data_IF_475694713487
#
_entry.id   IF_475694713487
#
_cell.length_a   1.000
_cell.length_b   1.000
_cell.length_c   1.000
_cell.angle_alpha   90.00
_cell.angle_beta   90.00
_cell.angle_gamma   90.00
#
_symmetry.space_group_name_H-M   'P 1'
#
loop_
_entity.id
_entity.type
_entity.pdbx_description
1 polymer ?
#
# COMPACT_ATOMS: atom_id res chain seq x y z
N UNK A 1 -4.32 -2.40 64.61
CA UNK A 1 -4.57 -1.29 63.43
C UNK A 1 -3.45 -0.80 62.03
N UNK A 2 -3.50 -1.55 61.38
CA UNK A 2 -2.90 -1.21 60.36
C UNK A 2 -3.83 -0.26 58.97
N UNK A 3 -3.21 1.11 58.68
CA UNK A 3 -3.69 2.26 58.44
C UNK A 3 -4.32 2.13 57.24
N UNK A 4 -5.50 2.55 57.14
CA UNK A 4 -7.04 2.95 55.96
C UNK A 4 -6.42 3.66 54.91
N UNK A 5 -4.78 3.96 55.19
CA UNK A 5 -4.16 4.79 53.93
C UNK A 5 -3.12 4.29 53.41
N UNK A 6 -3.10 2.98 53.10
CA UNK A 6 -2.12 2.05 52.38
C UNK A 6 -3.18 1.14 51.44
N UNK A 7 -4.20 0.79 51.62
CA UNK A 7 -4.91 0.37 50.71
C UNK A 7 -5.86 1.56 49.75
N UNK A 8 -6.21 2.66 50.12
CA UNK A 8 -6.67 3.65 49.24
C UNK A 8 -5.37 4.02 48.24
N UNK A 9 -4.47 3.95 48.37
CA UNK A 9 -3.65 4.01 47.92
C UNK A 9 -3.24 3.14 46.24
N UNK A 10 -2.83 1.55 46.89
CA UNK A 10 -2.76 0.73 45.97
C UNK A 10 -4.11 0.37 44.97
N UNK A 11 -5.53 0.54 45.64
CA UNK A 11 -6.21 1.18 44.65
C UNK A 11 -6.54 1.92 43.32
N UNK A 12 -5.61 3.12 43.90
CA UNK A 12 -5.47 4.66 43.29
C UNK A 12 -4.43 3.66 41.86
N UNK A 13 -3.71 3.13 42.36
CA UNK A 13 -2.59 2.29 41.23
C UNK A 13 -3.25 1.77 40.54
N UNK A 14 -3.71 0.76 40.95
CA UNK A 14 -4.57 -0.34 40.03
C UNK A 14 -5.52 0.03 39.28
N UNK A 15 -6.15 1.34 39.49
CA UNK A 15 -7.48 2.19 38.58
C UNK A 15 -6.35 2.65 37.62
N UNK A 16 -5.63 3.55 37.38
CA UNK A 16 -3.81 3.93 36.99
C UNK A 16 -3.59 3.13 35.90
N UNK A 17 -3.76 1.92 36.58
CA UNK A 17 -2.60 0.44 35.50
C UNK A 17 -3.94 0.24 34.65
N UNK A 18 -5.14 -0.56 35.44
CA UNK A 18 -6.16 -0.53 34.57
C UNK A 18 -6.38 0.70 32.89
N UNK A 19 -6.78 1.86 33.50
CA UNK A 19 -7.11 2.85 32.75
C UNK A 19 -6.23 3.20 31.21
N UNK A 20 -4.68 3.26 31.58
CA UNK A 20 -3.55 3.10 30.87
C UNK A 20 -3.87 1.96 30.16
N UNK A 21 -3.82 0.46 30.60
CA UNK A 21 -4.09 -0.48 29.76
C UNK A 21 -5.51 -0.85 28.70
N UNK A 22 -6.41 0.06 29.43
CA UNK A 22 -7.53 0.41 28.38
C UNK A 22 -7.53 1.39 27.11
N UNK A 23 -6.85 2.26 27.41
CA UNK A 23 -6.20 3.22 25.84
C UNK A 23 -5.24 2.69 25.15
N UNK A 24 -4.34 1.93 25.25
CA UNK A 24 -3.64 0.90 24.88
C UNK A 24 -4.25 -0.03 23.77
N UNK A 25 -5.41 -0.39 24.34
CA UNK A 25 -5.93 -1.68 23.73
C UNK A 25 -7.53 -0.67 23.11
N UNK A 26 -7.61 0.42 23.32
CA UNK A 26 -8.35 1.32 22.17
C UNK A 26 -7.93 1.91 21.09
N UNK A 27 -6.69 2.22 21.47
CA UNK A 27 -5.63 2.65 20.41
C UNK A 27 -5.12 1.64 19.41
N UNK A 28 -4.54 0.47 20.08
CA UNK A 28 -4.38 -0.54 19.06
C UNK A 28 -5.75 -1.47 18.27
N UNK A 29 -6.63 -1.30 18.69
CA UNK A 29 -8.14 -1.49 18.22
C UNK A 29 -8.20 -0.75 16.99
N UNK A 30 -8.18 0.29 17.03
CA UNK A 30 -8.15 1.69 16.44
C UNK A 30 -7.18 1.33 14.83
N UNK A 31 -6.25 1.47 15.85
CA UNK A 31 -4.96 1.30 14.46
C UNK A 31 -4.95 -0.24 13.75
N UNK A 32 -5.48 -1.20 14.21
CA UNK A 32 -5.91 -2.36 13.55
C UNK A 32 -7.24 -2.47 12.77
N UNK A 33 -8.10 -1.69 13.14
CA UNK A 33 -9.18 -1.34 12.16
C UNK A 33 -8.74 -0.71 10.93
N UNK A 34 -8.08 0.40 11.09
CA UNK A 34 -7.39 1.44 10.10
C UNK A 34 -6.57 0.58 8.96
N UNK A 35 -5.69 -0.41 9.39
CA UNK A 35 -5.34 -1.43 9.05
C UNK A 35 -5.46 -2.40 8.18
N UNK A 36 -6.88 -2.49 8.43
CA UNK A 36 -7.81 -3.42 7.74
C UNK A 36 -8.21 -2.77 6.55
N UNK A 37 -9.58 -1.70 6.77
CA UNK A 37 -9.39 -1.17 5.70
C UNK A 37 -8.64 -1.04 4.79
N UNK A 38 -7.58 -0.12 5.09
CA UNK A 38 -6.21 0.12 4.35
C UNK A 38 -5.81 -1.22 3.38
N UNK A 39 -5.55 -2.21 3.90
CA UNK A 39 -5.34 -3.67 3.10
C UNK A 39 -6.44 -3.94 1.74
N UNK A 40 -7.85 -3.13 2.41
CA UNK A 40 -8.99 -3.48 1.11
C UNK A 40 -8.89 -2.77 0.60
N UNK A 41 -8.53 -1.32 0.60
CA UNK A 41 -8.31 0.06 -0.25
C UNK A 41 -7.23 -0.65 -0.98
N UNK A 42 -6.20 -1.51 -0.93
CA UNK A 42 -4.91 -1.85 -1.65
C UNK A 42 -5.26 -3.28 -2.29
N UNK A 43 -5.86 -3.99 -1.68
CA UNK A 43 -6.64 -5.31 -2.70
C UNK A 43 -7.76 -4.32 -4.03
N UNK A 44 -8.46 -3.59 -3.68
CA UNK A 44 -9.18 -2.87 -4.77
C UNK A 44 -8.44 -2.18 -5.60
N UNK A 45 -7.63 -1.65 -5.76
CA UNK A 45 -6.85 -1.23 -6.59
C UNK A 45 -5.60 -1.53 -7.42
N UNK A 46 -5.51 -3.31 -6.87
CA UNK A 46 -4.52 -4.24 -7.35
C UNK A 46 -5.34 -4.70 -8.70
N UNK A 47 -6.79 -5.12 -8.08
CA UNK A 47 -7.41 -5.60 -9.34
C UNK A 47 -7.87 -4.61 -9.97
N UNK A 48 -7.85 -2.99 -9.67
CA UNK A 48 -8.22 -2.06 -11.11
C UNK A 48 -6.75 -2.02 -11.75
N UNK A 49 -5.78 -2.17 -11.21
CA UNK A 49 -4.32 -2.04 -12.39
C UNK A 49 -3.66 -3.09 -13.29
N UNK A 50 -4.74 -4.66 -12.20
CA UNK A 50 -4.51 -5.69 -13.06
C UNK A 50 -5.40 -5.22 -14.45
N UNK A 51 -6.38 -5.13 -14.36
CA UNK A 51 -7.55 -4.41 -15.55
C UNK A 51 -6.91 -3.76 -16.17
N UNK A 52 -6.39 -2.93 -16.06
CA UNK A 52 -5.81 -1.70 -17.16
C UNK A 52 -4.34 -2.48 -17.60
N UNK A 53 -4.04 -3.38 -17.70
CA UNK A 53 -2.71 -4.33 -18.45
C UNK A 53 -3.52 -4.61 -19.71
N UNK A 54 -4.70 -5.27 -19.63
CA UNK A 54 -5.59 -5.45 -20.83
C UNK A 54 -6.56 -4.75 -21.77
N UNK A 55 -6.31 -3.44 -21.39
CA UNK A 55 -6.75 -2.31 -22.55
C UNK A 55 -5.89 -2.15 -23.30
N UNK A 56 -6.52 -2.01 -24.83
CA UNK A 56 -5.52 -1.71 -25.67
C UNK A 56 -5.41 -0.94 -26.38
N UNK A 57 -5.02 0.44 -25.51
CA UNK A 57 -4.98 2.01 -25.28
C UNK A 57 -3.99 2.56 -24.84
N UNK A 58 -2.44 2.83 -25.86
CA UNK A 58 -1.00 3.09 -25.62
C UNK A 58 -1.40 4.32 -25.00
N UNK A 59 -1.53 5.14 -25.31
CA UNK A 59 -2.00 6.60 -24.46
C UNK A 59 -2.62 6.62 -22.86
N UNK A 60 -3.36 5.70 -22.33
CA UNK A 60 -4.16 6.24 -21.57
C UNK A 60 -3.50 5.74 -20.14
N UNK A 61 -2.72 5.04 -20.65
CA UNK A 61 -2.48 3.49 -19.63
C UNK A 61 -1.59 3.76 -18.69
N UNK A 62 -0.52 4.84 -18.80
CA UNK A 62 0.54 5.61 -17.96
C UNK A 62 -0.44 6.26 -16.41
N UNK A 63 -1.36 7.21 -17.26
CA UNK A 63 -2.05 8.07 -16.98
C UNK A 63 -3.15 7.78 -15.98
N UNK A 64 -4.08 6.22 -16.18
CA UNK A 64 -4.46 5.83 -15.82
C UNK A 64 -4.50 5.27 -14.20
N UNK A 65 -2.95 4.26 -14.70
CA UNK A 65 -1.85 3.56 -13.48
C UNK A 65 -1.55 4.32 -12.75
N UNK A 66 -1.19 6.07 -13.15
CA UNK A 66 -0.68 6.77 -12.08
C UNK A 66 -2.19 7.32 -11.34
N UNK A 67 -3.34 7.77 -12.11
CA UNK A 67 -4.63 8.13 -11.25
C UNK A 67 -4.98 6.76 -10.42
N UNK A 68 -4.81 6.01 -10.63
CA UNK A 68 -5.49 4.26 -10.10
C UNK A 68 -4.61 4.41 -8.44
N UNK A 69 -3.31 4.79 -8.53
CA UNK A 69 -1.98 4.76 -7.07
C UNK A 69 -2.72 5.96 -6.56
N UNK A 70 -2.52 7.19 -7.36
CA UNK A 70 -2.99 8.67 -6.79
C UNK A 70 -4.43 8.53 -6.10
N UNK A 71 -5.82 8.08 -6.82
CA UNK A 71 -6.68 7.24 -5.95
C UNK A 71 -6.64 6.27 -5.01
N UNK A 72 -5.70 5.96 -4.93
CA UNK A 72 -5.06 5.07 -3.54
C UNK A 72 -5.01 5.63 -2.39
N UNK A 73 -3.80 6.33 -3.08
CA UNK A 73 -3.31 7.47 -1.74
C UNK A 73 -4.07 7.91 -1.12
N UNK A 74 -5.23 8.85 -1.81
CA UNK A 74 -5.68 9.78 -1.87
C UNK A 74 -6.95 9.29 -0.08
N UNK A 75 -7.17 7.26 -0.77
CA UNK A 75 -8.31 6.66 -0.09
C UNK A 75 -7.59 6.40 1.51
N UNK A 76 -5.95 6.05 0.76
CA UNK A 76 -5.59 5.45 1.86
C UNK A 76 -5.26 7.16 3.38
N UNK A 77 -5.27 8.32 2.91
CA UNK A 77 -4.87 9.45 3.42
C UNK A 77 -6.54 9.82 4.47
N UNK A 78 -7.62 9.36 3.79
CA UNK A 78 -8.35 9.57 4.48
C UNK A 78 -9.07 8.69 5.32
N UNK A 79 -8.41 7.41 5.29
CA UNK A 79 -8.35 6.29 5.96
C UNK A 79 -7.38 6.59 7.34
N UNK A 80 -6.48 7.17 7.78
CA UNK A 80 -5.76 7.52 8.40
C UNK A 80 -5.32 8.79 8.90
N UNK A 81 -6.26 10.23 7.99
CA UNK A 81 -6.82 11.19 8.58
C UNK A 81 -5.80 12.21 8.24
N UNK A 82 -4.90 12.16 7.18
CA UNK A 82 -3.71 12.89 6.94
C UNK A 82 -4.28 13.38 5.22
N UNK A 83 -3.53 14.52 5.15
CA UNK A 83 -4.24 15.45 4.56
C UNK A 83 -3.27 15.24 3.27
N UNK A 84 -4.19 15.36 1.97
CA UNK A 84 -3.66 14.89 0.63
C UNK A 84 -3.97 15.84 -0.49
N UNK A 85 -2.89 16.38 -0.91
CA UNK A 85 -2.94 17.25 -2.10
C UNK A 85 -2.50 16.22 -3.40
N UNK A 86 -3.05 16.75 -4.49
CA UNK A 86 -2.81 15.45 -5.79
C UNK A 86 -0.98 15.68 -6.44
N UNK A 87 -0.65 17.06 -6.22
CA UNK A 87 0.81 17.67 -6.46
C UNK A 87 1.76 16.75 -5.53
N UNK A 88 1.53 16.90 -4.09
CA UNK A 88 2.39 16.32 -3.25
C UNK A 88 2.43 14.89 -3.41
N UNK A 89 1.38 14.52 -3.45
CA UNK A 89 0.75 13.08 -4.14
C UNK A 89 1.59 12.51 -5.04
N UNK A 90 1.52 13.00 -6.13
CA UNK A 90 2.33 12.61 -7.52
C UNK A 90 3.86 12.95 -7.17
N UNK A 91 4.42 13.83 -6.31
CA UNK A 91 5.85 13.67 -6.26
C UNK A 91 6.36 12.69 -5.11
N UNK A 92 5.84 12.37 -4.27
CA UNK A 92 6.31 11.13 -3.76
C UNK A 92 6.14 9.88 -4.29
N UNK A 93 5.05 9.72 -5.07
CA UNK A 93 4.97 8.46 -5.44
C UNK A 93 6.27 8.38 -6.28
N UNK A 94 6.40 9.68 -7.70
CA UNK A 94 7.51 9.34 -8.39
C UNK A 94 8.82 8.96 -7.70
N UNK A 95 8.59 10.01 -6.63
CA UNK A 95 10.15 9.61 -5.56
C UNK A 95 10.48 8.21 -5.24
N UNK A 96 9.58 7.59 -4.89
CA UNK A 96 9.34 6.13 -4.15
C UNK A 96 9.70 5.16 -5.64
N UNK A 97 8.70 5.47 -6.45
CA UNK A 97 9.09 4.45 -7.56
C UNK A 97 10.08 4.84 -8.17
N UNK A 98 10.88 5.82 -8.82
CA UNK A 98 12.29 6.12 -9.51
C UNK A 98 13.22 5.94 -8.49
N UNK A 99 13.13 6.03 -7.38
CA UNK A 99 14.48 5.75 -6.42
C UNK A 99 14.53 4.16 -6.32
N UNK A 100 13.23 3.16 -6.37
CA UNK A 100 12.88 1.80 -6.23
C UNK A 100 13.06 0.58 -7.51
N UNK A 101 13.03 1.29 -8.13
CA UNK A 101 12.76 0.80 -9.78
C UNK A 101 13.88 0.96 -10.62
N UNK A 102 14.45 -0.03 -11.09
CA UNK A 102 15.38 0.10 -12.57
C UNK A 102 14.51 1.24 -13.90
N UNK A 103 14.49 2.28 -14.04
CA UNK A 103 14.59 2.66 -15.32
C UNK A 103 13.43 2.36 -16.51
N UNK A 104 14.18 1.09 -16.84
CA UNK A 104 13.45 0.25 -17.54
C UNK A 104 12.12 -0.68 -17.30
N UNK A 105 12.28 -1.03 -15.79
CA UNK A 105 11.06 -1.35 -15.52
C UNK A 105 10.19 -0.66 -14.86
N UNK A 106 10.31 0.85 -15.26
CA UNK A 106 9.48 1.62 -15.45
C UNK A 106 8.85 2.79 -16.83
N UNK A 107 9.81 2.21 -17.52
CA UNK A 107 9.28 2.19 -18.85
C UNK A 107 8.74 0.60 -19.49
N UNK A 108 8.84 -0.08 -18.97
CA UNK A 108 8.13 -1.34 -19.20
C UNK A 108 6.54 -1.51 -19.03
N UNK A 109 6.51 -0.75 -17.72
CA UNK A 109 5.19 0.19 -16.76
C UNK A 109 4.56 0.71 -17.64
N UNK A 110 5.44 1.75 -18.69
CA UNK A 110 4.74 2.66 -19.08
C UNK A 110 4.26 2.28 -20.71
N UNK A 111 4.88 0.94 -21.24
CA UNK A 111 4.81 0.82 -22.84
C UNK A 111 3.50 -0.29 -22.72
N UNK A 112 2.66 -0.04 -22.92
CA UNK A 112 1.27 -1.19 -22.80
C UNK A 112 1.12 -1.43 -24.52
N UNK A 113 2.37 -2.79 -24.72
CA UNK A 113 2.35 -3.76 -25.27
C UNK A 113 1.97 -3.12 -27.23
N UNK A 114 2.54 -2.74 -27.99
CA UNK A 114 2.69 -2.29 -29.53
C UNK A 114 3.86 -2.36 -29.87
N UNK A 115 3.91 -3.40 -31.42
CA UNK A 115 5.48 -2.60 -32.10
C UNK A 115 6.43 -3.96 -31.80
N UNK A 116 6.13 -5.46 -31.59
CA UNK A 116 7.12 -6.24 -32.00
C UNK A 116 6.23 -7.25 -32.36
N UNK A 117 5.40 -7.49 -33.92
CA UNK A 117 5.12 -8.60 -34.64
C UNK A 117 6.28 -9.68 -34.74
N UNK A 118 6.17 -10.97 -34.33
CA UNK A 118 7.33 -11.55 -34.31
C UNK A 118 8.07 -12.24 -33.18
N UNK A 119 8.39 -11.70 -32.38
CA UNK A 119 8.86 -11.92 -30.71
C UNK A 119 8.47 -11.63 -29.75
N UNK A 120 7.67 -12.05 -29.03
CA UNK A 120 7.16 -12.07 -27.41
C UNK A 120 6.32 -12.16 -26.46
N UNK A 121 5.33 -12.43 -27.08
CA UNK A 121 3.59 -12.54 -26.91
C UNK A 121 3.42 -13.93 -25.79
N UNK A 122 4.31 -14.63 -26.00
CA UNK A 122 4.09 -16.30 -25.07
C UNK A 122 4.07 -16.06 -23.37
N UNK A 123 4.98 -14.83 -23.17
CA UNK A 123 5.07 -14.69 -21.74
C UNK A 123 5.02 -13.41 -21.20
N UNK A 124 5.18 -12.81 -21.74
CA UNK A 124 4.84 -10.93 -21.19
C UNK A 124 3.46 -10.58 -20.83
N UNK A 125 1.99 -10.77 -21.32
CA UNK A 125 0.85 -10.53 -20.79
C UNK A 125 1.08 -10.48 -19.27
N UNK A 126 0.64 -11.85 -18.66
CA UNK A 126 0.73 -12.34 -17.41
C UNK A 126 1.96 -11.55 -16.18
N UNK A 127 3.26 -11.36 -16.63
CA UNK A 127 3.44 -10.63 -16.21
C UNK A 127 3.55 -9.48 -15.83
N UNK A 128 3.02 -8.81 -16.88
CA UNK A 128 2.73 -7.36 -16.54
C UNK A 128 1.65 -6.95 -15.88
N UNK A 129 0.60 -7.94 -15.94
CA UNK A 129 -0.60 -7.72 -15.01
C UNK A 129 -0.24 -7.99 -13.07
N UNK A 130 0.53 -9.35 -13.42
CA UNK A 130 1.20 -9.40 -11.98
C UNK A 130 2.39 -8.51 -11.53
N UNK A 131 3.04 -7.92 -12.70
CA UNK A 131 4.07 -6.35 -12.10
C UNK A 131 3.33 -5.35 -11.80
N UNK A 132 2.07 -4.91 -12.62
CA UNK A 132 1.31 -3.78 -12.53
C UNK A 132 0.33 -3.76 -10.96
N UNK A 133 -0.14 -5.04 -10.88
CA UNK A 133 -0.15 -5.53 -9.40
C UNK A 133 0.58 -5.00 -8.11
N UNK A 134 1.48 -5.74 -8.94
CA UNK A 134 2.68 -6.04 -7.11
C UNK A 134 3.36 -4.66 -7.10
N UNK A 135 3.22 -3.67 -8.02
CA UNK A 135 3.65 -1.95 -7.78
C UNK A 135 2.71 -1.46 -7.00
N UNK A 136 1.50 -1.71 -7.11
CA UNK A 136 0.08 -1.02 -6.67
C UNK A 136 0.44 -1.37 -5.03
N UNK A 137 0.46 -3.36 -5.26
CA UNK A 137 0.72 -3.21 -3.75
C UNK A 137 1.78 -2.93 -2.78
N UNK A 138 2.83 -2.91 -3.51
CA UNK A 138 4.02 -1.80 -2.70
C UNK A 138 4.24 -0.48 -2.41
N UNK A 139 3.67 -0.45 -3.30
CA UNK A 139 3.56 1.20 -3.20
C UNK A 139 2.06 1.30 -2.03
N UNK A 140 1.14 0.62 -1.93
CA UNK A 140 0.10 0.28 -0.92
C UNK A 140 0.52 0.64 0.34
N UNK A 141 1.43 -0.80 0.73
CA UNK A 141 1.95 -1.04 1.81
C UNK A 141 3.30 0.00 2.50
N UNK A 142 3.77 0.19 1.16
CA UNK A 142 4.73 1.25 1.97
C UNK A 142 3.96 3.04 2.76
N UNK A 143 2.77 2.98 1.76
CA UNK A 143 2.58 4.34 2.84
C UNK A 143 1.13 4.10 3.80
N UNK A 144 1.20 2.63 3.59
CA UNK A 144 0.12 2.05 5.06
C UNK A 144 1.18 2.22 6.53
N UNK A 145 2.57 1.58 5.97
CA UNK A 145 3.43 1.63 7.07
C UNK A 145 3.90 3.41 7.52
N UNK A 146 4.26 3.37 6.55
CA UNK A 146 4.65 5.22 6.89
C UNK A 146 3.12 5.92 7.66
N UNK A 147 2.13 5.83 7.13
CA UNK A 147 0.82 6.57 7.96
C UNK A 147 0.97 5.96 9.47
N UNK A 148 1.26 4.58 9.51
CA UNK A 148 0.79 4.48 10.75
C UNK A 148 2.02 4.62 11.67
N UNK A 149 2.96 4.51 11.30
CA UNK A 149 3.76 5.52 12.04
C UNK A 149 3.85 6.81 12.24
N UNK A 150 2.80 7.88 12.03
CA UNK A 150 2.53 8.86 11.96
C UNK A 150 3.03 10.14 10.91
N UNK A 151 3.34 9.16 9.90
CA UNK A 151 3.80 9.76 8.83
C UNK A 151 3.25 10.43 7.84
N UNK A 152 3.39 11.72 7.03
CA UNK A 152 2.17 12.25 6.13
C UNK A 152 3.01 12.64 4.42
N UNK A 153 2.47 12.96 3.84
CA UNK A 153 3.21 12.95 2.61
C UNK A 153 4.14 14.28 2.50
N UNK A 154 4.21 15.43 3.61
CA UNK A 154 5.13 16.27 3.35
C UNK A 154 6.32 15.53 4.16
N UNK A 155 6.27 14.74 4.78
CA UNK A 155 7.68 14.09 5.67
C UNK A 155 8.35 12.81 4.89
N UNK A 156 7.29 12.58 3.71
CA UNK A 156 7.80 11.34 2.76
C UNK A 156 8.67 11.53 2.19
N UNK A 157 10.00 10.20 2.81
CA UNK A 157 11.18 10.10 2.20
C UNK A 157 11.30 9.08 1.16
N UNK A 158 10.91 9.14 -0.03
CA UNK A 158 11.18 7.78 -0.77
C UNK A 158 12.42 7.28 -0.31
N UNK A 159 13.70 7.32 -0.45
CA UNK A 159 14.49 6.97 -0.34
C UNK A 159 15.04 5.89 0.84
N UNK A 160 13.99 6.10 2.29
CA UNK A 160 13.60 5.39 3.55
C UNK A 160 13.35 4.36 2.67
N UNK A 161 12.38 4.05 2.27
CA UNK A 161 11.80 3.26 1.72
C UNK A 161 11.99 1.94 0.99
N UNK A 162 12.89 2.34 0.25
CA UNK A 162 12.79 1.25 -1.34
C UNK A 162 13.47 -0.22 -0.64
N UNK A 163 14.15 -0.13 0.34
CA UNK A 163 13.94 -1.95 0.24
C UNK A 163 13.18 -2.65 0.91
N UNK A 164 12.37 -1.92 1.67
CA UNK A 164 10.79 -1.87 2.06
C UNK A 164 10.17 -2.05 0.38
N UNK A 165 9.86 -1.42 0.12
CA UNK A 165 9.31 -1.38 -1.13
C UNK A 165 9.35 -2.74 -2.21
N UNK A 166 10.70 -2.95 -2.01
CA UNK A 166 11.48 -3.84 -3.00
C UNK A 166 11.19 -5.47 -2.41
N UNK A 167 11.24 -5.69 -1.40
CA UNK A 167 10.22 -6.69 -0.12
C UNK A 167 9.05 -7.01 -0.81
N UNK A 168 8.14 -5.63 -0.48
CA UNK A 168 6.69 -5.51 -0.61
C UNK A 168 6.45 -6.08 -2.09
N UNK A 169 7.04 -5.83 -3.54
CA UNK A 169 7.14 -5.86 -4.39
C UNK A 169 7.23 -7.67 -4.82
N UNK A 170 8.14 -8.20 -4.46
CA UNK A 170 8.11 -9.21 -4.44
C UNK A 170 7.42 -10.29 -3.63
N UNK A 171 6.46 -9.81 -2.41
CA UNK A 171 5.27 -10.39 -2.12
C UNK A 171 4.33 -10.01 -2.76
N UNK A 172 4.05 -9.18 -3.01
CA UNK A 172 2.90 -8.48 -4.38
C UNK A 172 3.00 -9.33 -5.71
N UNK A 173 4.39 -9.73 -6.29
CA UNK A 173 4.32 -10.42 -7.67
C UNK A 173 3.38 -12.22 -6.88
N UNK A 174 3.99 -12.24 -5.83
CA UNK A 174 3.35 -14.13 -5.43
C UNK A 174 1.68 -13.68 -5.34
N UNK A 175 1.41 -12.49 -4.53
CA UNK A 175 -0.02 -12.40 -4.16
C UNK A 175 -0.50 -12.24 -5.13
N UNK A 176 -0.16 -11.46 -6.62
CA UNK A 176 -1.00 -11.18 -7.75
C UNK A 176 -0.95 -12.20 -8.49
N UNK A 177 0.42 -13.30 -8.59
CA UNK A 177 0.28 -14.52 -9.30
C UNK A 177 -0.49 -15.28 -9.14
N UNK A 178 -0.88 -15.38 -7.90
CA UNK A 178 -1.64 -16.83 -7.10
C UNK A 178 -3.27 -16.06 -7.12
N UNK A 179 -3.40 -14.99 -7.26
CA UNK A 179 -5.32 -14.48 -7.80
C UNK A 179 -5.56 -14.61 -9.08
N UNK A 180 -3.79 -14.79 -10.08
CA UNK A 180 -4.21 -14.74 -11.64
C UNK A 180 -4.18 -15.98 -11.89
N UNK A 181 -3.85 -17.17 -11.15
CA UNK A 181 -3.70 -18.29 -11.61
C UNK A 181 -5.09 -19.06 -11.74
N UNK A 182 -5.41 -19.47 -13.33
CA UNK A 182 -6.76 -20.08 -13.29
C UNK A 182 -7.05 -21.49 -12.72
N UNK A 183 -6.40 -22.00 -12.28
CA UNK A 183 -6.21 -23.28 -11.17
C UNK A 183 -6.67 -22.74 -9.59
N UNK A 184 -6.62 -22.16 -9.11
CA UNK A 184 -6.81 -21.56 -7.62
C UNK A 184 -8.58 -20.51 -7.42
N UNK A 185 -8.80 -20.87 -8.77
CA UNK A 185 -10.26 -19.89 -8.68
C UNK A 185 -11.42 -21.16 -8.49
N UNK A 186 -11.68 -21.67 -7.13
CA UNK A 186 -12.80 -22.42 -6.73
C UNK A 186 -14.03 -21.62 -7.07
N UNK A 187 -15.09 -22.15 -7.35
CA UNK A 187 -16.53 -21.92 -7.75
C UNK A 187 -17.14 -20.65 -7.00
#
# INVERSE_FOLDING_TARGET
MKQPVNEQGELIDELTLRLQEIEIKLATASLQSKHVVAQSIVKTHIIAGMSLALLPAPLFDIAALTGTQLNMLRSLSLNYEVSFDEQTGRAVLTSLISGSLPVLTVIGLSSIAKIIPGIGTMGGGLSMTVLSGAVIYATGQVFIRHFETGGTFQNFEGKHWQAFFKQQLEEGRAFVKKKTDPTTTNP
#
